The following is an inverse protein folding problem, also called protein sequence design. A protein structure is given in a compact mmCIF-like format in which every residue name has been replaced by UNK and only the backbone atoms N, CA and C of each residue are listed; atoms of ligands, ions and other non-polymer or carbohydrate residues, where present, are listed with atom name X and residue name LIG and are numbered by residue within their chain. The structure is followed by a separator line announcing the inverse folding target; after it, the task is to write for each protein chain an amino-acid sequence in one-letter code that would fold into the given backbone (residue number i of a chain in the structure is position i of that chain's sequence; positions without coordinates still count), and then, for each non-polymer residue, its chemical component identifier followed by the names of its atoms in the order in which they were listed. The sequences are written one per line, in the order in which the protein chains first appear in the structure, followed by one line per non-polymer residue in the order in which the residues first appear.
data_IF_637589490455
#
_entry.id   IF_637589490455
#
_cell.length_a   1.000
_cell.length_b   1.000
_cell.length_c   1.000
_cell.angle_alpha   90.00
_cell.angle_beta   90.00
_cell.angle_gamma   90.00
#
_symmetry.space_group_name_H-M   'P 1'
#
loop_
_entity.id
_entity.type
_entity.pdbx_description
1 polymer ?
#
# COMPACT_ATOMS: atom_id res chain seq x y z
N UNK A 1 -17.02 -13.71 19.42
CA UNK A 1 -18.08 -12.99 18.41
C UNK A 1 -17.95 -14.53 17.53
N UNK A 2 -19.19 -15.27 17.16
CA UNK A 2 -19.95 -16.10 16.49
C UNK A 2 -19.43 -16.31 15.61
N UNK A 3 -17.91 -17.22 14.49
CA UNK A 3 -18.24 -17.27 13.71
C UNK A 3 -19.54 -18.23 12.81
N UNK A 4 -20.21 -16.66 11.69
CA UNK A 4 -21.04 -17.12 11.04
C UNK A 4 -21.07 -17.91 10.03
N UNK A 5 -20.51 -19.45 9.78
CA UNK A 5 -20.29 -20.06 8.33
C UNK A 5 -22.06 -20.12 7.74
N UNK A 6 -22.41 -19.23 6.32
CA UNK A 6 -22.96 -19.63 5.41
C UNK A 6 -23.30 -19.67 4.28
N UNK A 7 -24.27 -20.56 3.63
CA UNK A 7 -24.15 -20.71 2.48
C UNK A 7 -24.73 -19.18 1.90
N UNK A 8 -24.38 -18.49 0.52
CA UNK A 8 -25.17 -17.59 -0.28
C UNK A 8 -25.05 -18.17 -2.01
N UNK A 9 -26.01 -17.62 -2.36
CA UNK A 9 -26.17 -17.60 -4.17
C UNK A 9 -25.90 -16.27 -4.34
N UNK A 10 -24.38 -16.19 -5.27
CA UNK A 10 -24.57 -15.02 -6.03
C UNK A 10 -24.18 -15.50 -7.30
N UNK A 11 -24.95 -14.38 -8.16
CA UNK A 11 -24.97 -14.69 -9.22
C UNK A 11 -25.37 -16.15 -10.33
N UNK A 12 -26.34 -17.02 -9.73
CA UNK A 12 -26.54 -18.28 -9.89
C UNK A 12 -25.24 -19.41 -9.42
N UNK A 13 -24.13 -18.90 -8.96
CA UNK A 13 -23.41 -19.88 -7.58
C UNK A 13 -23.32 -19.80 -6.22
N UNK A 14 -23.48 -20.97 -6.01
CA UNK A 14 -23.26 -20.94 -4.57
C UNK A 14 -21.68 -20.88 -4.08
N UNK A 15 -21.60 -20.12 -3.16
CA UNK A 15 -20.89 -20.23 -2.03
C UNK A 15 -20.59 -20.53 -0.76
N UNK A 16 -19.47 -20.72 -0.11
CA UNK A 16 -19.70 -20.70 1.13
C UNK A 16 -18.91 -19.42 1.69
N UNK A 17 -19.52 -18.58 2.61
CA UNK A 17 -19.40 -17.50 3.21
C UNK A 17 -18.96 -17.56 4.88
N UNK A 18 -17.94 -16.72 4.87
CA UNK A 18 -17.38 -16.35 5.93
C UNK A 18 -17.52 -14.92 6.24
N UNK A 19 -18.09 -14.40 7.64
CA UNK A 19 -19.07 -13.16 7.68
C UNK A 19 -17.81 -12.61 8.93
N UNK A 20 -17.20 -11.37 8.49
CA UNK A 20 -16.25 -10.87 9.99
C UNK A 20 -16.47 -9.26 9.83
N UNK A 21 -16.79 -8.89 11.21
CA UNK A 21 -17.11 -7.93 11.67
C UNK A 21 -16.07 -6.61 11.83
N UNK A 22 -16.11 -5.13 11.47
CA UNK A 22 -14.96 -4.40 12.01
C UNK A 22 -15.89 -2.96 11.99
N UNK A 23 -15.19 -2.41 13.05
CA UNK A 23 -15.35 -0.93 13.13
C UNK A 23 -14.55 -0.08 12.20
N UNK A 24 -15.73 0.82 11.70
CA UNK A 24 -14.96 1.86 10.84
C UNK A 24 -15.35 2.92 11.45
N UNK A 25 -14.61 4.28 12.11
CA UNK A 25 -15.11 5.29 12.64
C UNK A 25 -14.61 6.57 12.19
N UNK A 26 -15.65 7.56 11.75
CA UNK A 26 -14.90 9.22 11.74
C UNK A 26 -14.91 9.92 12.89
N UNK A 27 -14.24 10.27 13.36
CA UNK A 27 -14.42 11.73 14.69
C UNK A 27 -14.26 12.76 13.22
N UNK A 28 -15.03 13.70 13.45
CA UNK A 28 -15.15 15.24 13.11
C UNK A 28 -15.41 16.51 14.18
N UNK A 29 -15.43 16.99 14.04
CA UNK A 29 -15.91 18.44 14.75
C UNK A 29 -16.92 19.18 14.41
N UNK A 30 -17.11 18.86 13.16
CA UNK A 30 -18.43 19.70 12.58
C UNK A 30 -19.25 18.73 11.71
N UNK A 31 -20.23 18.67 11.70
CA UNK A 31 -21.62 18.04 10.74
C UNK A 31 -21.04 17.76 9.62
N UNK A 32 -21.18 16.08 9.08
CA UNK A 32 -20.77 16.22 7.53
C UNK A 32 -21.76 15.83 6.32
N UNK A 33 -21.85 16.58 5.37
CA UNK A 33 -22.36 15.88 4.18
C UNK A 33 -22.91 14.49 4.17
N UNK A 34 -24.30 13.94 4.07
CA UNK A 34 -24.46 12.75 3.58
C UNK A 34 -23.66 12.42 2.20
N UNK A 35 -23.23 13.42 1.16
CA UNK A 35 -22.64 12.88 0.02
C UNK A 35 -21.60 12.77 0.24
N UNK A 36 -20.75 13.09 0.96
CA UNK A 36 -19.16 13.30 1.24
C UNK A 36 -19.05 11.69 1.99
N UNK A 37 -19.90 11.42 2.92
CA UNK A 37 -20.03 10.22 3.40
C UNK A 37 -19.73 8.77 2.25
N UNK A 38 -21.04 9.06 1.10
CA UNK A 38 -21.75 7.80 0.41
C UNK A 38 -20.04 8.00 -0.72
N UNK A 39 -19.44 8.62 -0.70
CA UNK A 39 -18.79 8.90 -1.85
C UNK A 39 -17.18 8.42 -1.02
N UNK A 40 -17.20 8.67 0.58
CA UNK A 40 -16.10 7.69 1.00
C UNK A 40 -16.19 6.16 1.10
N UNK A 41 -17.12 6.28 1.97
CA UNK A 41 -17.69 4.33 1.63
C UNK A 41 -17.64 3.85 0.71
N UNK A 42 -18.10 4.22 -0.41
CA UNK A 42 -17.59 3.52 -1.62
C UNK A 42 -16.56 3.27 -2.42
N UNK A 43 -15.54 4.37 -1.97
CA UNK A 43 -13.84 4.55 -2.25
C UNK A 43 -13.62 3.59 -1.32
N UNK A 44 -13.88 3.43 0.24
CA UNK A 44 -13.68 2.26 1.10
C UNK A 44 -13.72 0.68 0.26
N UNK A 45 -15.28 0.62 -0.05
CA UNK A 45 -15.50 -0.78 -0.40
C UNK A 45 -14.45 -0.85 -2.09
N UNK A 46 -14.12 0.14 -2.67
CA UNK A 46 -13.32 -0.15 -3.90
C UNK A 46 -12.32 -0.35 -3.60
N UNK A 47 -11.66 -0.06 -2.38
CA UNK A 47 -10.31 -0.43 -2.06
C UNK A 47 -10.09 -1.85 -1.62
N UNK A 48 -11.09 -2.04 -0.91
CA UNK A 48 -11.44 -3.63 -0.01
C UNK A 48 -11.69 -4.56 -1.12
N UNK A 49 -12.51 -4.40 -2.15
CA UNK A 49 -13.31 -5.06 -3.16
C UNK A 49 -12.13 -5.43 -4.39
N UNK A 50 -11.14 -4.39 -4.84
CA UNK A 50 -9.97 -4.48 -5.29
C UNK A 50 -8.96 -5.04 -5.05
N UNK A 51 -8.70 -5.11 -3.54
CA UNK A 51 -7.35 -5.37 -3.06
C UNK A 51 -7.08 -6.29 -2.02
N UNK A 52 -8.06 -6.18 -1.05
CA UNK A 52 -7.90 -6.92 0.29
C UNK A 52 -8.21 -8.44 -0.04
N UNK A 53 -9.04 -9.03 -1.35
CA UNK A 53 -8.70 -10.56 -1.87
C UNK A 53 -7.21 -10.73 -2.03
N UNK A 54 -6.58 -9.67 -2.55
CA UNK A 54 -5.07 -10.36 -3.11
C UNK A 54 -4.41 -10.40 -2.17
N UNK A 55 -4.30 -8.97 -1.26
CA UNK A 55 -3.49 -9.12 -0.11
C UNK A 55 -4.08 -10.58 0.56
N UNK A 56 -4.72 -11.06 1.30
CA UNK A 56 -5.05 -12.09 1.82
C UNK A 56 -4.81 -13.40 1.39
N UNK A 57 -4.98 -13.61 0.14
CA UNK A 57 -4.37 -14.70 -0.54
C UNK A 57 -3.13 -14.81 -1.14
N UNK A 58 -1.68 -13.80 -0.97
CA UNK A 58 -0.65 -13.36 -0.97
C UNK A 58 -0.29 -13.66 0.61
N UNK A 59 -0.58 -13.37 1.77
CA UNK A 59 -0.44 -13.83 2.94
C UNK A 59 -0.64 -14.83 3.14
N UNK A 60 -1.58 -15.87 3.06
CA UNK A 60 -1.71 -16.90 3.67
C UNK A 60 -2.05 -18.27 2.26
N UNK A 61 -1.82 -17.44 1.24
CA UNK A 61 -1.46 -18.82 -0.19
C UNK A 61 -3.42 -19.37 -0.20
N UNK A 62 -3.95 -18.86 0.04
CA UNK A 62 -5.41 -19.24 0.05
C UNK A 62 -5.97 -18.46 -1.45
N UNK A 63 -7.22 -18.82 -1.83
CA UNK A 63 -7.93 -18.31 -2.97
C UNK A 63 -9.42 -17.86 -2.48
N UNK A 64 -9.61 -16.63 -2.12
CA UNK A 64 -10.98 -15.83 -1.79
C UNK A 64 -11.04 -15.73 -2.93
N UNK A 65 -12.64 -15.44 -3.54
CA UNK A 65 -12.99 -15.51 -4.71
C UNK A 65 -13.08 -13.87 -4.69
N UNK A 66 -14.09 -13.58 -3.93
CA UNK A 66 -14.61 -12.19 -3.95
C UNK A 66 -14.96 -11.97 -2.37
N UNK A 67 -14.53 -10.58 -1.86
CA UNK A 67 -15.09 -9.50 -0.66
C UNK A 67 -15.93 -9.01 -0.63
N UNK A 68 -17.19 -9.03 0.06
CA UNK A 68 -18.32 -7.74 -0.25
C UNK A 68 -17.90 -7.37 1.16
N UNK A 69 -18.16 -5.95 1.08
CA UNK A 69 -18.56 -5.62 2.61
C UNK A 69 -19.76 -4.70 2.46
N UNK A 70 -20.48 -4.62 4.04
CA UNK A 70 -21.41 -3.99 4.12
C UNK A 70 -21.44 -3.26 5.57
N UNK A 71 -22.78 -1.81 5.41
CA UNK A 71 -22.69 -1.23 7.04
C UNK A 71 -23.58 -2.09 7.74
N UNK A 72 -23.54 -2.50 8.59
CA UNK A 72 -24.65 -3.09 9.48
C UNK A 72 -25.23 -2.33 10.47
N UNK A 73 -24.64 -0.82 10.78
CA UNK A 73 -24.62 -0.05 12.32
C UNK A 73 -24.15 1.25 12.15
N UNK A 74 -25.21 2.71 12.10
CA UNK A 74 -24.49 3.75 12.27
C UNK A 74 -25.04 4.30 13.40
N UNK A 75 -24.01 5.15 14.16
CA UNK A 75 -24.45 5.68 15.88
C UNK A 75 -24.13 7.16 15.33
N UNK A 76 -25.05 7.63 16.49
CA UNK A 76 -24.79 9.19 16.46
C UNK A 76 -23.64 9.89 17.04
N UNK A 77 -22.98 10.95 16.76
CA UNK A 77 -22.20 11.84 17.56
C UNK A 77 -20.36 11.28 16.98
N UNK A 78 -20.41 10.27 16.44
CA UNK A 78 -19.45 9.65 15.90
C UNK A 78 -19.97 8.82 14.40
N UNK A 79 -19.56 8.93 13.42
CA UNK A 79 -19.61 8.52 12.65
C UNK A 79 -18.94 6.77 12.48
N UNK A 80 -19.73 5.63 13.57
CA UNK A 80 -19.25 4.69 13.74
C UNK A 80 -19.77 3.81 13.16
N UNK A 81 -19.42 3.10 11.75
CA UNK A 81 -19.82 2.36 10.99
C UNK A 81 -19.29 0.96 11.88
N UNK A 82 -20.27 0.18 11.78
CA UNK A 82 -19.85 -1.64 11.94
C UNK A 82 -19.77 -1.92 10.66
N UNK A 83 -18.60 -2.38 9.78
CA UNK A 83 -18.50 -2.95 8.61
C UNK A 83 -18.53 -4.36 8.56
N UNK A 84 -19.04 -5.39 7.97
CA UNK A 84 -19.39 -6.94 7.80
C UNK A 84 -18.39 -7.31 6.24
N UNK A 85 -17.83 -7.65 6.51
CA UNK A 85 -16.71 -8.20 5.53
C UNK A 85 -17.31 -9.46 5.41
N UNK A 86 -18.07 -10.24 3.99
CA UNK A 86 -17.96 -11.08 3.16
C UNK A 86 -17.12 -11.88 2.70
N UNK A 87 -16.48 -12.91 3.13
CA UNK A 87 -15.52 -13.60 2.43
C UNK A 87 -16.57 -14.84 1.63
N UNK A 88 -15.94 -15.19 0.38
CA UNK A 88 -16.85 -15.75 -0.43
C UNK A 88 -15.76 -17.22 -0.53
N UNK A 89 -16.09 -17.97 -0.94
CA UNK A 89 -15.19 -19.58 -1.16
C UNK A 89 -15.95 -20.56 -2.46
N UNK A 90 -15.20 -20.90 -3.46
CA UNK A 90 -16.13 -21.69 -4.02
C UNK A 90 -16.30 -23.03 -3.71
N UNK A 91 -16.18 -23.72 -2.46
CA UNK A 91 -16.50 -24.87 -1.79
C UNK A 91 -16.17 -24.65 -0.47
N UNK A 92 -16.68 -26.00 0.42
CA UNK A 92 -16.59 -26.37 1.76
C UNK A 92 -14.92 -26.43 1.69
N UNK A 93 -14.75 -27.52 0.93
CA UNK A 93 -13.54 -27.64 0.43
C UNK A 93 -12.00 -26.74 1.18
N UNK A 94 -12.47 -25.23 0.04
CA UNK A 94 -11.33 -24.02 -0.02
C UNK A 94 -11.87 -23.29 1.28
N UNK A 95 -12.77 -23.42 1.85
CA UNK A 95 -13.27 -22.63 3.35
C UNK A 95 -12.66 -23.59 4.00
N UNK A 96 -12.42 -25.05 4.45
CA UNK A 96 -11.51 -25.45 5.58
C UNK A 96 -9.98 -25.13 4.89
N UNK A 97 -9.42 -25.31 4.19
CA UNK A 97 -8.25 -25.18 3.33
C UNK A 97 -7.84 -24.06 3.89
N UNK A 98 -8.94 -22.85 3.55
CA UNK A 98 -8.27 -21.19 4.19
C UNK A 98 -8.04 -21.44 5.76
N UNK A 99 -9.14 -22.04 6.60
CA UNK A 99 -8.84 -22.02 8.16
C UNK A 99 -7.57 -22.63 8.35
N UNK A 100 -7.29 -23.45 7.84
CA UNK A 100 -5.84 -24.57 8.09
C UNK A 100 -4.68 -23.76 7.72
N UNK A 101 -4.83 -23.33 6.44
CA UNK A 101 -3.43 -22.01 6.17
C UNK A 101 -3.33 -21.02 6.96
N UNK A 102 -4.22 -20.18 7.40
CA UNK A 102 -4.64 -19.36 8.57
C UNK A 102 -3.75 -19.65 9.96
N UNK A 103 -4.07 -21.18 10.44
CA UNK A 103 -3.66 -21.55 11.49
C UNK A 103 -2.00 -21.54 11.25
N UNK A 104 -2.01 -22.48 10.84
CA UNK A 104 -0.26 -22.62 10.15
C UNK A 104 0.26 -21.68 10.44
N UNK A 105 -0.25 -20.36 9.47
CA UNK A 105 0.91 -19.09 9.39
C UNK A 105 0.87 -18.37 10.47
N UNK A 106 -0.02 -18.46 11.60
CA UNK A 106 0.14 -17.57 12.58
C UNK A 106 0.11 -18.72 13.82
N UNK A 107 1.08 -19.79 13.96
CA UNK A 107 1.47 -20.72 14.44
C UNK A 107 0.36 -21.43 15.64
N UNK A 108 -0.78 -20.95 15.22
CA UNK A 108 -1.69 -21.49 16.14
C UNK A 108 -2.77 -22.89 16.32
N UNK A 109 -2.05 -23.91 14.85
CA UNK A 109 -2.50 -25.17 14.30
C UNK A 109 -3.33 -26.04 15.61
N UNK A 110 -2.36 -25.78 17.08
CA UNK A 110 -3.20 -26.99 18.27
C UNK A 110 -3.54 -25.88 19.14
N UNK A 111 -4.25 -24.90 18.74
CA UNK A 111 -5.14 -23.92 19.82
C UNK A 111 -6.70 -23.92 18.67
N UNK A 112 -7.45 -24.79 19.77
CA UNK A 112 -8.77 -25.16 20.00
C UNK A 112 -9.50 -23.30 20.28
N UNK A 113 -9.62 -22.39 18.84
CA UNK A 113 -9.57 -21.06 19.25
C UNK A 113 -9.96 -20.26 17.60
N UNK A 114 -10.91 -19.51 17.64
CA UNK A 114 -11.57 -18.91 16.52
C UNK A 114 -10.55 -18.27 16.12
N UNK A 115 -9.59 -17.74 14.81
CA UNK A 115 -8.50 -17.10 14.09
C UNK A 115 -9.78 -15.52 14.48
N UNK A 116 -8.42 -14.50 14.42
CA UNK A 116 -9.45 -13.46 15.02
C UNK A 116 -8.76 -12.50 13.51
N UNK A 117 -10.12 -13.11 12.67
CA UNK A 117 -9.89 -12.71 11.13
C UNK A 117 -10.50 -10.85 11.17
N UNK A 118 -10.91 -10.36 11.94
CA UNK A 118 -11.86 -9.47 12.30
C UNK A 118 -9.93 -8.18 12.32
N UNK A 119 -8.99 -8.76 13.39
CA UNK A 119 -7.85 -8.39 13.53
C UNK A 119 -6.77 -8.26 12.44
N UNK A 120 -6.86 -9.64 11.20
CA UNK A 120 -6.44 -9.32 10.27
C UNK A 120 -6.83 -8.24 9.18
N UNK A 121 -7.82 -8.44 9.02
CA UNK A 121 -8.61 -7.42 8.01
C UNK A 121 -8.35 -5.99 8.71
N UNK A 122 -8.25 -5.38 10.04
CA UNK A 122 -8.05 -4.61 10.66
C UNK A 122 -6.79 -4.09 10.13
N UNK A 123 -5.72 -4.89 10.47
CA UNK A 123 -4.16 -4.55 10.04
C UNK A 123 -3.94 -4.79 8.47
N UNK A 124 -4.87 -5.07 7.66
CA UNK A 124 -4.47 -5.30 5.90
C UNK A 124 -4.87 -4.03 5.44
N UNK A 125 -6.46 -3.19 6.08
CA UNK A 125 -7.15 -2.52 5.83
C UNK A 125 -6.23 -0.95 6.41
N UNK A 126 -5.60 -1.20 7.40
CA UNK A 126 -5.46 -0.37 8.46
C UNK A 126 -3.69 0.15 7.28
N UNK A 127 -2.98 -1.04 7.22
CA UNK A 127 -1.62 -0.96 6.04
C UNK A 127 -2.17 -0.09 4.38
N UNK A 128 -3.51 -0.82 3.69
CA UNK A 128 -3.74 -0.42 3.01
C UNK A 128 -3.85 1.11 2.40
N UNK A 129 -4.51 1.72 3.65
CA UNK A 129 -4.70 3.06 3.56
C UNK A 129 -4.00 3.69 4.05
N UNK A 130 -2.60 3.41 5.09
CA UNK A 130 -1.31 4.28 5.71
C UNK A 130 -0.72 4.42 4.48
N UNK A 131 -0.24 3.59 3.33
CA UNK A 131 0.47 2.89 2.09
C UNK A 131 -0.08 3.89 0.78
N UNK A 132 -1.33 3.81 0.99
CA UNK A 132 -2.00 4.53 0.05
C UNK A 132 -1.85 6.30 0.16
N UNK A 133 -1.80 6.59 1.35
CA UNK A 133 -1.68 7.89 2.01
C UNK A 133 0.01 8.56 2.00
N UNK A 134 1.00 7.55 2.05
CA UNK A 134 2.29 6.93 1.61
C UNK A 134 2.34 7.71 0.13
N UNK A 135 1.33 7.51 -0.93
CA UNK A 135 1.60 7.85 -2.21
C UNK A 135 0.80 9.30 -2.80
N UNK A 136 -0.32 9.51 -1.87
CA UNK A 136 -0.63 10.87 -1.85
C UNK A 136 0.07 11.93 -1.65
N UNK A 137 1.37 11.51 -0.21
CA UNK A 137 2.42 12.57 -0.23
C UNK A 137 3.56 12.11 -1.06
N UNK A 138 3.64 11.49 -1.71
CA UNK A 138 4.95 11.49 -2.69
C UNK A 138 5.57 12.74 -3.33
N UNK A 139 5.17 13.65 -2.77
CA UNK A 139 6.32 14.90 -2.97
C UNK A 139 6.98 15.49 -1.23
N UNK A 140 6.44 15.07 -0.43
CA UNK A 140 6.77 15.17 0.73
C UNK A 140 8.05 14.78 1.31
N UNK A 141 9.24 14.69 2.16
CA UNK A 141 10.16 14.29 2.11
C UNK A 141 9.89 12.31 2.45
N UNK A 142 11.30 11.74 2.49
CA UNK A 142 10.81 10.57 2.40
C UNK A 142 10.41 9.78 3.90
N UNK A 143 10.93 11.31 5.11
CA UNK A 143 10.69 10.93 6.31
C UNK A 143 9.37 10.85 6.67
N UNK A 144 8.46 11.87 6.48
CA UNK A 144 7.14 11.56 6.43
C UNK A 144 5.98 10.52 6.05
N UNK A 145 6.60 10.15 5.09
CA UNK A 145 5.99 8.72 4.30
C UNK A 145 6.70 7.67 5.34
N UNK A 146 7.51 7.23 5.26
CA UNK A 146 8.18 6.54 6.46
C UNK A 146 7.57 6.15 7.91
N UNK A 147 7.14 7.61 8.75
CA UNK A 147 6.50 7.43 9.60
C UNK A 147 5.27 7.24 10.17
N UNK A 148 4.36 7.07 8.79
CA UNK A 148 2.96 6.83 8.58
C UNK A 148 3.19 5.10 8.59
N UNK A 149 4.35 4.63 7.46
CA UNK A 149 4.44 3.15 7.60
C UNK A 149 5.24 2.59 8.96
N UNK A 150 5.63 3.15 9.72
CA UNK A 150 6.56 2.92 11.05
C UNK A 150 5.85 2.82 12.12
N UNK A 151 4.70 3.44 12.04
CA UNK A 151 3.83 3.64 13.19
C UNK A 151 2.75 2.48 12.88
N UNK A 152 2.59 2.14 11.59
CA UNK A 152 1.63 0.84 11.54
C UNK A 152 2.67 -0.50 11.65
N UNK A 153 3.64 -0.57 11.26
CA UNK A 153 4.41 -1.74 11.88
C UNK A 153 4.07 -1.89 13.04
N UNK A 154 4.84 -0.96 13.80
CA UNK A 154 4.71 -0.66 15.44
C UNK A 154 3.80 -1.54 16.28
N UNK A 155 2.60 -0.84 16.15
CA UNK A 155 1.09 -1.46 16.30
C UNK A 155 1.10 -2.47 16.19
N UNK A 156 1.23 -3.17 14.92
CA UNK A 156 1.28 -4.64 14.40
C UNK A 156 2.13 -5.44 15.17
N UNK A 157 2.87 -5.33 15.20
CA UNK A 157 3.91 -6.24 15.63
C UNK A 157 3.96 -5.98 17.41
N UNK A 158 3.40 -5.16 17.78
CA UNK A 158 2.83 -5.21 19.88
C UNK A 158 1.94 -5.97 19.70
N UNK A 159 0.94 -6.17 19.13
CA UNK A 159 -0.29 -7.02 19.13
C UNK A 159 0.13 -8.46 19.05
N UNK A 160 0.59 -9.14 20.10
CA UNK A 160 0.61 -10.69 20.53
C UNK A 160 -0.78 -11.26 20.35
N UNK A 161 -1.91 -10.96 20.09
CA UNK A 161 -2.76 -11.96 19.74
C UNK A 161 -3.20 -12.35 18.22
N UNK A 162 -1.89 -11.58 17.18
CA UNK A 162 -2.14 -12.13 15.94
C UNK A 162 -0.21 -12.62 15.77
N UNK A 163 0.03 -13.33 15.34
CA UNK A 163 1.30 -13.67 14.54
C UNK A 163 0.88 -13.20 13.43
N UNK A 164 1.37 -11.79 12.94
CA UNK A 164 1.22 -11.20 11.81
C UNK A 164 3.01 -10.43 12.09
N UNK A 165 3.08 -10.26 10.78
CA UNK A 165 4.50 -9.45 10.62
C UNK A 165 4.46 -8.11 10.42
N UNK A 166 4.68 -7.26 10.76
CA UNK A 166 4.06 -5.74 10.28
C UNK A 166 4.79 -5.53 8.73
N UNK A 167 6.15 -5.25 8.87
CA UNK A 167 6.60 -4.98 7.93
C UNK A 167 6.97 -6.16 6.38
N UNK A 168 6.20 -6.98 6.60
CA UNK A 168 6.06 -8.41 5.42
C UNK A 168 4.32 -7.91 5.16
N UNK A 169 3.59 -7.27 5.62
CA UNK A 169 2.18 -6.96 5.65
C UNK A 169 1.94 -5.93 4.82
N UNK A 170 3.09 -4.64 5.18
CA UNK A 170 3.35 -3.35 4.26
C UNK A 170 4.02 -4.09 2.71
N UNK A 171 4.74 -5.08 2.70
CA UNK A 171 5.46 -4.97 1.84
C UNK A 171 4.47 -5.99 0.79
N UNK A 172 3.66 -6.91 0.81
CA UNK A 172 2.56 -7.26 0.63
C UNK A 172 1.67 -6.20 -0.42
N UNK A 173 0.74 -5.53 0.53
CA UNK A 173 0.27 -4.07 0.36
C UNK A 173 1.01 -3.70 -0.45
N UNK A 174 2.22 -2.71 -0.61
CA UNK A 174 2.90 -2.09 -1.87
C UNK A 174 3.34 -2.75 -3.23
N UNK A 175 3.62 -4.68 -2.95
CA UNK A 175 3.22 -5.14 -4.50
C UNK A 175 1.56 -5.41 -4.41
N UNK A 176 0.59 -5.84 -4.05
CA UNK A 176 -0.63 -5.35 -4.82
C UNK A 176 -0.93 -4.02 -5.59
N UNK A 177 -0.62 -2.82 -5.06
CA UNK A 177 -1.22 -1.95 -5.23
C UNK A 177 -0.13 -1.03 -6.23
N UNK A 178 1.21 -1.67 -6.55
CA UNK A 178 2.59 -1.65 -6.76
C UNK A 178 2.06 -0.71 -8.30
N UNK A 179 1.46 -1.72 -9.39
CA UNK A 179 0.89 -1.19 -10.70
C UNK A 179 -0.20 0.10 -10.85
N UNK A 180 -0.76 -0.09 -9.36
CA UNK A 180 -2.27 1.01 -9.64
C UNK A 180 -2.30 2.38 -8.59
N UNK A 181 -1.03 2.34 -8.17
CA UNK A 181 -0.56 3.34 -7.42
C UNK A 181 -1.38 4.67 -7.43
N UNK A 182 -1.96 5.47 -8.48
CA UNK A 182 -2.83 6.32 -8.77
C UNK A 182 -4.06 5.94 -8.29
N UNK A 183 -4.73 4.94 -9.10
CA UNK A 183 -6.06 4.70 -8.34
C UNK A 183 -6.39 4.59 -7.02
N UNK A 184 -5.22 3.76 -5.86
CA UNK A 184 -5.22 3.24 -4.94
C UNK A 184 -5.23 5.22 -4.02
N UNK A 185 -4.26 5.66 -4.84
CA UNK A 185 -3.89 6.94 -4.13
C UNK A 185 -5.41 8.07 -4.56
N UNK A 186 -6.47 8.25 -5.21
CA UNK A 186 -7.40 8.75 -5.50
C UNK A 186 -8.40 8.19 -4.48
N UNK A 187 -8.63 6.78 -4.22
CA UNK A 187 -9.99 6.02 -3.58
C UNK A 187 -9.20 6.36 -2.11
N UNK A 188 -7.83 6.10 -1.46
CA UNK A 188 -7.76 6.52 -0.30
C UNK A 188 -7.63 8.21 0.26
N UNK A 189 -7.87 9.17 -0.92
CA UNK A 189 -8.00 10.73 -1.26
C UNK A 189 -9.76 10.76 -0.26
N UNK A 190 -10.06 9.65 -1.15
CA UNK A 190 -12.03 10.31 -1.06
C UNK A 190 -12.17 9.36 0.32
N UNK A 191 -11.39 8.37 0.89
CA UNK A 191 -11.55 7.61 2.34
C UNK A 191 -11.49 8.69 3.69
N UNK A 192 -10.10 9.48 3.39
CA UNK A 192 -9.79 10.24 4.09
C UNK A 192 -10.10 12.19 3.91
N UNK A 193 -10.91 12.12 2.96
CA UNK A 193 -11.52 13.56 2.60
C UNK A 193 -12.71 13.95 3.68
N UNK A 194 -13.65 13.11 4.29
CA UNK A 194 -14.33 13.43 5.03
C UNK A 194 -13.58 13.78 6.73
N UNK A 195 -12.69 13.07 6.95
CA UNK A 195 -11.78 13.65 8.22
C UNK A 195 -11.41 14.93 7.91
N UNK A 196 -10.19 15.14 7.17
CA UNK A 196 -9.74 16.01 6.19
C UNK A 196 -10.36 17.65 6.33
N UNK A 197 -11.66 17.27 5.65
CA UNK A 197 -12.38 18.61 5.72
C UNK A 197 -13.01 19.13 6.54
N UNK A 198 -12.78 18.31 8.44
CA UNK A 198 -13.34 18.48 9.48
C UNK A 198 -12.33 18.43 10.63
N UNK A 199 -11.37 18.54 10.37
CA UNK A 199 -10.12 18.65 11.30
C UNK A 199 -9.97 17.16 12.16
N UNK A 200 -10.86 16.14 11.57
CA UNK A 200 -11.15 14.85 11.97
C UNK A 200 -9.83 13.64 11.72
N UNK A 201 -10.10 12.49 12.44
CA UNK A 201 -9.49 11.33 12.10
C UNK A 201 -10.13 10.56 11.56
N UNK A 202 -9.26 8.92 11.27
CA UNK A 202 -10.37 7.84 10.60
C UNK A 202 -9.55 6.70 11.70
N UNK A 203 -10.17 5.85 12.80
CA UNK A 203 -9.84 4.75 13.20
C UNK A 203 -10.45 3.45 12.44
N UNK A 204 -9.82 2.82 12.51
CA UNK A 204 -10.04 0.84 12.27
C UNK A 204 -9.85 0.17 13.74
N UNK A 205 -11.49 -0.64 14.04
CA UNK A 205 -10.72 -1.40 14.66
C UNK A 205 -11.59 -2.51 14.95
N UNK A 206 -11.29 -3.14 16.19
CA UNK A 206 -12.70 -4.05 16.85
C UNK A 206 -12.71 -3.62 18.42
N UNK A 207 -13.28 -4.67 19.02
CA UNK A 207 -13.96 -3.98 20.38
C UNK A 207 -12.80 -3.77 21.44
N UNK A 208 -11.55 -4.59 21.18
CA UNK A 208 -10.47 -4.29 22.08
C UNK A 208 -9.13 -3.47 21.69
N UNK A 209 -9.27 -3.06 20.52
CA UNK A 209 -8.05 -2.35 19.50
C UNK A 209 -8.75 -1.22 18.35
N UNK A 210 -8.00 -0.58 18.93
CA UNK A 210 -8.54 0.69 17.56
C UNK A 210 -6.64 1.42 16.92
N UNK A 211 -6.75 1.28 15.91
CA UNK A 211 -5.32 2.23 15.23
C UNK A 211 -6.14 3.28 13.93
N UNK A 212 -5.05 3.99 14.38
CA UNK A 212 -5.20 5.04 13.04
C UNK A 212 -4.04 5.47 12.16
N UNK A 213 -4.66 5.06 11.00
CA UNK A 213 -3.57 4.41 10.00
C UNK A 213 -2.73 5.65 9.53
N UNK A 214 -2.75 6.81 9.85
CA UNK A 214 -2.81 7.88 9.56
C UNK A 214 -2.56 9.06 10.85
N UNK A 215 -1.75 9.32 11.34
CA UNK A 215 -2.12 10.83 12.13
C UNK A 215 -3.37 11.90 12.11
N UNK A 216 -4.06 12.62 12.69
CA UNK A 216 -4.88 13.98 11.99
C UNK A 216 -4.37 14.76 11.63
N UNK A 217 -3.04 15.44 11.99
CA UNK A 217 -2.98 16.34 11.60
C UNK A 217 -1.90 16.38 10.30
N UNK A 218 -2.09 15.00 9.96
CA UNK A 218 -1.30 14.28 8.68
C UNK A 218 -2.44 14.37 7.89
N UNK A 219 -3.21 13.43 8.66
CA UNK A 219 -5.02 14.06 7.53
C UNK A 219 -5.71 15.10 7.10
N UNK A 220 -5.05 16.28 7.77
CA UNK A 220 -5.56 17.83 7.75
C UNK A 220 -4.73 17.95 6.15
N UNK A 221 -3.37 17.70 6.01
CA UNK A 221 -2.61 17.88 5.03
C UNK A 221 -2.45 17.33 3.69
N UNK A 222 -3.41 16.01 3.86
CA UNK A 222 -3.56 14.78 2.68
C UNK A 222 -4.06 15.54 1.50
N UNK A 223 -3.28 15.21 0.55
CA UNK A 223 -3.59 16.15 -1.10
C UNK A 223 -4.82 15.28 -1.25
N UNK A 224 -6.11 16.52 -1.57
CA UNK A 224 -7.32 16.08 -2.14
C UNK A 224 -7.26 14.97 -3.58
N UNK A 225 -6.32 15.76 -4.53
CA UNK A 225 -5.63 15.08 -6.15
C UNK A 225 -4.34 14.89 -5.49
N UNK A 226 -4.23 13.90 -6.35
CA UNK A 226 -2.91 13.47 -6.70
C UNK A 226 -2.39 12.79 -7.80
N UNK A 227 -1.49 13.40 -9.05
CA UNK A 227 -1.22 13.18 -10.24
C UNK A 227 0.27 12.32 -9.94
N UNK A 228 0.19 11.30 -10.08
CA UNK A 228 1.36 9.77 -10.22
C UNK A 228 1.83 9.28 -11.30
N UNK A 229 0.70 9.97 -12.08
CA UNK A 229 1.34 9.57 -13.82
C UNK A 229 2.86 10.27 -14.09
N UNK A 230 2.79 11.66 -13.67
CA UNK A 230 4.36 11.96 -13.79
C UNK A 230 5.49 11.32 -12.81
N UNK A 231 4.63 10.52 -11.57
CA UNK A 231 5.98 9.98 -10.97
C UNK A 231 6.73 8.99 -11.30
N UNK A 232 8.10 9.07 -11.98
CA UNK A 232 8.74 8.17 -11.98
C UNK A 232 8.72 6.91 -11.28
N UNK A 233 8.54 5.73 -12.35
CA UNK A 233 9.12 4.49 -11.51
C UNK A 233 11.03 4.32 -11.11
N UNK A 234 10.62 4.67 -10.24
CA UNK A 234 12.29 4.84 -9.87
C UNK A 234 12.95 3.41 -9.16
N UNK A 235 13.87 2.73 -9.51
CA UNK A 235 14.52 1.58 -8.61
C UNK A 235 16.19 1.97 -8.34
N UNK A 236 16.64 1.90 -7.19
CA UNK A 236 17.95 1.80 -6.94
C UNK A 236 19.11 0.71 -7.27
N UNK A 237 19.76 1.14 -7.62
CA UNK A 237 21.14 -0.49 -7.89
C UNK A 237 22.25 0.30 -6.98
N UNK A 238 23.28 -0.92 -6.39
CA UNK A 238 23.73 -0.88 -5.56
C UNK A 238 25.05 -1.05 -6.36
N UNK A 239 25.73 -0.41 -6.26
CA UNK A 239 27.87 -1.16 -6.34
C UNK A 239 27.62 -1.85 -7.74
N UNK A 240 26.80 -0.54 -9.11
CA UNK A 240 27.09 -1.42 -10.38
C UNK A 240 27.70 -0.09 -11.36
N UNK A 241 28.29 -0.91 -12.53
CA UNK A 241 29.09 -0.32 -13.70
C UNK A 241 28.04 0.34 -14.65
N UNK A 242 28.62 1.94 -14.07
CA UNK A 242 27.76 2.65 -15.09
C UNK A 242 28.41 3.39 -16.03
N UNK A 243 28.12 2.77 -17.36
CA UNK A 243 29.04 3.08 -18.68
C UNK A 243 28.72 4.55 -19.28
N UNK A 244 29.56 5.63 -19.15
CA UNK A 244 29.48 6.86 -19.59
C UNK A 244 29.54 6.80 -21.33
N UNK A 245 28.64 7.25 -21.95
CA UNK A 245 28.48 7.26 -23.24
C UNK A 245 28.78 8.12 -23.75
N UNK A 246 28.40 9.99 -23.13
CA UNK A 246 28.77 11.18 -23.39
C UNK A 246 28.58 11.90 -22.02
N UNK A 247 29.68 12.80 -22.28
CA UNK A 247 29.98 13.46 -20.99
C UNK A 247 30.33 14.91 -21.86
N UNK A 248 30.16 16.22 -20.78
CA UNK A 248 29.95 17.45 -21.13
C UNK A 248 31.15 18.09 -19.46
N UNK A 249 32.70 18.30 -20.07
CA UNK A 249 32.99 18.41 -18.85
C UNK A 249 32.86 19.95 -18.31
N UNK A 250 31.98 20.65 -19.31
CA UNK A 250 31.93 22.55 -18.67
C UNK A 250 30.51 22.40 -17.94
N UNK A 251 29.83 21.12 -17.99
CA UNK A 251 28.18 21.27 -17.35
C UNK A 251 28.01 20.26 -17.04
N UNK A 252 26.77 19.87 -16.25
CA UNK A 252 26.35 18.73 -15.46
C UNK A 252 25.25 18.57 -16.81
N UNK A 253 24.81 19.35 -17.36
CA UNK A 253 23.90 18.86 -18.53
C UNK A 253 24.82 18.23 -19.70
N UNK A 254 24.13 17.13 -20.55
CA UNK A 254 24.75 16.27 -21.43
C UNK A 254 25.69 15.08 -21.38
N UNK A 255 25.36 14.85 -20.06
CA UNK A 255 25.73 13.49 -19.48
C UNK A 255 25.04 12.60 -19.98
N UNK A 256 25.13 11.10 -20.94
CA UNK A 256 24.73 10.55 -21.36
C UNK A 256 25.46 8.94 -20.90
N UNK A 257 24.51 7.53 -20.56
CA UNK A 257 24.96 6.52 -19.49
C UNK A 257 24.15 5.22 -19.94
N UNK A 258 25.10 4.16 -20.33
CA UNK A 258 24.01 3.03 -19.84
C UNK A 258 24.62 2.02 -18.68
N UNK A 259 23.52 0.71 -18.42
CA UNK A 259 23.87 0.05 -17.28
C UNK A 259 23.95 -1.28 -18.09
N UNK A 260 24.60 -2.16 -18.41
CA UNK A 260 24.26 -3.40 -19.17
C UNK A 260 22.65 -4.47 -18.44
N UNK A 261 22.03 -4.85 -18.90
CA UNK A 261 20.95 -5.40 -19.02
C UNK A 261 19.93 -4.64 -18.03
N UNK A 262 19.72 -3.73 -17.46
CA UNK A 262 18.93 -2.85 -16.75
C UNK A 262 18.61 -1.60 -17.87
N UNK A 263 19.92 -0.75 -18.41
CA UNK A 263 19.74 -0.02 -18.86
C UNK A 263 20.05 -0.02 -20.43
N UNK A 264 19.58 -0.73 -21.38
CA UNK A 264 19.78 -1.48 -22.80
C UNK A 264 20.30 -0.29 -23.63
N UNK A 265 19.99 0.89 -23.83
CA UNK A 265 20.28 1.98 -24.74
C UNK A 265 20.17 3.24 -23.72
N UNK A 266 21.31 4.48 -24.66
CA UNK A 266 21.91 5.28 -23.81
C UNK A 266 20.63 6.26 -23.49
N UNK A 267 20.51 6.95 -22.19
CA UNK A 267 19.93 7.43 -21.35
C UNK A 267 20.29 8.79 -20.94
N UNK A 268 19.99 10.02 -20.91
CA UNK A 268 20.46 10.99 -19.66
C UNK A 268 21.15 10.25 -18.18
N UNK A 269 22.46 10.99 -18.24
CA UNK A 269 22.79 10.70 -16.27
C UNK A 269 22.45 11.93 -15.59
N UNK A 270 22.38 11.86 -15.06
CA UNK A 270 22.18 13.24 -14.35
C UNK A 270 23.24 12.88 -12.63
N UNK A 271 23.76 14.13 -12.88
CA UNK A 271 25.04 13.85 -11.99
C UNK A 271 24.65 15.01 -10.75
N UNK A 272 25.43 14.60 -8.99
CA UNK A 272 24.85 15.40 -8.63
C UNK A 272 26.04 16.54 -8.43
N UNK A 273 25.63 18.04 -7.55
CA UNK A 273 25.89 18.87 -7.81
C UNK A 273 27.35 19.39 -7.57
N UNK A 274 28.13 18.27 -6.68
CA UNK A 274 29.20 18.33 -6.29
C UNK A 274 30.07 17.46 -6.62
N UNK A 275 30.05 16.99 -7.96
CA UNK A 275 31.13 15.97 -8.66
C UNK A 275 32.17 16.47 -9.01
N UNK A 276 33.26 15.70 -9.07
CA UNK A 276 34.50 16.00 -10.15
C UNK A 276 34.29 15.71 -11.44
N UNK A 277 33.64 16.61 -12.14
CA UNK A 277 33.37 16.19 -14.03
C UNK A 277 34.85 15.58 -14.86
N UNK A 278 35.62 16.57 -14.62
CA UNK A 278 37.31 15.81 -14.84
C UNK A 278 37.39 14.76 -14.82
N UNK A 279 37.50 14.37 -13.25
CA UNK A 279 37.43 12.76 -12.63
C UNK A 279 36.57 12.09 -13.82
N UNK A 280 35.52 12.45 -13.96
CA UNK A 280 34.24 12.03 -14.32
C UNK A 280 34.37 11.14 -15.64
N UNK A 281 35.03 12.20 -16.27
CA UNK A 281 34.84 12.79 -18.20
C UNK A 281 36.13 11.75 -18.19
N UNK A 282 37.10 11.10 -17.75
CA UNK A 282 38.55 10.05 -17.61
C UNK A 282 37.87 8.45 -17.74
N UNK A 283 36.64 8.54 -17.75
CA UNK A 283 36.47 7.11 -16.73
C UNK A 283 34.94 6.79 -17.94
N UNK A 284 35.40 5.57 -18.89
CA UNK A 284 34.95 4.80 -19.75
C UNK A 284 33.59 5.05 -18.94
N UNK A 285 33.66 3.52 -17.77
CA UNK A 285 33.18 2.85 -16.63
C UNK A 285 33.16 3.46 -15.44
N UNK A 286 32.18 3.58 -14.74
CA UNK A 286 32.35 4.07 -13.33
C UNK A 286 31.40 2.96 -12.32
N UNK A 287 32.18 2.75 -11.17
CA UNK A 287 30.96 1.65 -10.19
C UNK A 287 30.13 2.73 -9.31
N UNK A 288 29.24 2.62 -9.06
CA UNK A 288 28.44 3.46 -8.48
C UNK A 288 27.01 3.00 -8.02
N UNK A 289 26.42 3.91 -7.12
CA UNK A 289 24.93 3.75 -6.56
C UNK A 289 24.44 4.63 -7.67
N UNK A 290 23.58 4.63 -8.22
CA UNK A 290 22.47 4.88 -8.92
C UNK A 290 21.05 4.33 -8.64
N UNK A 291 20.01 5.42 -9.01
CA UNK A 291 18.71 5.38 -9.19
C UNK A 291 18.31 5.43 -10.80
N UNK A 292 17.80 4.54 -11.09
CA UNK A 292 16.72 4.58 -12.50
C UNK A 292 15.66 4.85 -12.65
N UNK A 293 15.49 5.88 -13.05
CA UNK A 293 13.46 6.47 -13.53
C UNK A 293 13.34 5.69 -14.96
N UNK A 294 12.19 4.67 -14.89
CA UNK A 294 11.63 4.52 -15.61
C UNK A 294 10.35 4.87 -16.04
N UNK A 295 9.86 5.14 -17.49
CA UNK A 295 8.41 5.10 -18.22
C UNK A 295 7.39 3.98 -17.89
N UNK A 296 6.69 3.58 -17.55
CA UNK A 296 5.92 2.91 -17.26
C UNK A 296 4.56 2.84 -18.76
N UNK A 297 4.77 2.11 -19.50
CA UNK A 297 3.97 1.97 -20.95
C UNK A 297 2.31 0.87 -20.26
N UNK A 298 1.70 1.04 -21.44
CA UNK A 298 0.20 0.98 -21.05
C UNK A 298 0.20 -0.70 -20.85
N UNK A 299 1.25 -1.47 -21.42
CA UNK A 299 0.90 -2.65 -21.62
C UNK A 299 1.67 -3.16 -20.48
N UNK A 300 2.68 -2.54 -19.78
CA UNK A 300 3.32 -2.90 -18.29
C UNK A 300 4.31 -2.67 -18.28
N UNK A 301 4.67 -2.54 -19.57
CA UNK A 301 6.15 -2.76 -19.99
C UNK A 301 7.03 -1.30 -19.53
N UNK A 302 8.48 -1.73 -18.87
CA UNK A 302 9.12 0.01 -18.35
C UNK A 302 10.31 0.09 -19.61
N UNK A 303 10.55 1.10 -19.62
CA UNK A 303 11.35 1.90 -20.15
C UNK A 303 12.06 2.95 -19.38
N UNK A 304 13.57 2.27 -19.55
CA UNK A 304 14.61 3.33 -18.59
C UNK A 304 14.28 4.61 -19.39
N UNK A 305 14.16 5.70 -18.73
CA UNK A 305 14.26 7.75 -19.04
C UNK A 305 15.26 8.11 -18.81
N UNK A 306 15.98 7.79 -17.41
CA UNK A 306 17.11 8.64 -17.17
C UNK A 306 17.62 7.47 -15.85
N UNK A 307 18.79 8.16 -15.50
CA UNK A 307 20.01 7.78 -14.45
C UNK A 307 20.60 8.52 -13.75
N UNK A 308 20.32 8.56 -12.00
CA UNK A 308 20.82 9.64 -11.13
C UNK A 308 21.62 8.94 -10.84
N UNK A 309 22.92 9.76 -10.75
CA UNK A 309 23.95 9.23 -9.68
C UNK A 309 23.85 9.72 -8.64
N UNK A 310 23.77 8.69 -7.30
CA UNK A 310 24.11 9.02 -6.36
C UNK A 310 25.11 8.83 -5.41
N UNK A 311 25.78 8.11 -5.47
CA UNK A 311 27.28 8.32 -5.81
C UNK A 311 28.13 7.33 -6.31
N UNK A 312 29.87 7.65 -6.50
CA UNK A 312 30.63 7.00 -6.46
C UNK A 312 30.79 5.60 -5.52
N UNK A 313 30.67 4.47 -5.56
CA UNK A 313 31.53 3.56 -4.75
C UNK A 313 32.96 3.63 -4.54
N UNK A 314 33.30 3.86 -3.34
CA UNK A 314 34.54 3.99 -3.04
C UNK A 314 35.23 2.39 -3.29
N UNK A 315 36.63 2.38 -3.73
CA UNK A 315 37.55 1.16 -3.35
C UNK A 315 37.81 0.93 -2.38
#
# INVERSE_FOLDING_TARGET
MMIEKSISIVDGKEYSVFAVSHEFRYTFDEPILVADLISSLKAYETLTSSYLPAILNQLFDVKIQKIKVAVSEIERGSFLEKLIFNLFFKDEDAYNEFCLKIRKFLGTENQDGSINMSKIIMFAMTTLLGVGAGYLLFKNPPQEKQAITNNIVTVINADSSVALDGEHLVSVVKEVTGSSKQKTAENVAKVYAPASKNNGSITLGTDDVRIEPVAQQTVATLPKDVDLRDTPLTEDYTDIDVQIRATDRDKNSGWYAVIDQIVPSRVRLELPEDIDLNRLANNATIRANVTVEFDLKQNGSRKPKKIILTSLSTD
#
